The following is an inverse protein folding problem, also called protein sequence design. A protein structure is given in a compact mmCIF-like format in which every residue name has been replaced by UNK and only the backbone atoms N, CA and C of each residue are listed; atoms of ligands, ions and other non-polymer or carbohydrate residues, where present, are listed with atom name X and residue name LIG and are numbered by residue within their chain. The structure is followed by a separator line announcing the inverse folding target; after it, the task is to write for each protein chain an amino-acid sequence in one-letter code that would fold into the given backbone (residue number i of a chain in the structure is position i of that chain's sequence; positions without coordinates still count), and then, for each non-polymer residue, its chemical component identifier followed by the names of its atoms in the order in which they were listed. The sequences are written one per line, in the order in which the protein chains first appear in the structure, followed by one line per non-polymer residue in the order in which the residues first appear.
data_IF_844674517155
#
_entry.id   IF_844674517155
#
_cell.length_a   1.000
_cell.length_b   1.000
_cell.length_c   1.000
_cell.angle_alpha   90.00
_cell.angle_beta   90.00
_cell.angle_gamma   90.00
#
_symmetry.space_group_name_H-M   'P 1'
#
loop_
_entity.id
_entity.type
_entity.pdbx_description
1 polymer ?
#
# COMPACT_ATOMS: atom_id res chain seq x y z
N UNK A 1 27.83 -23.75 -1.60
CA UNK A 1 26.33 -23.29 -0.68
C UNK A 1 24.87 -24.22 -1.78
N UNK A 2 24.70 -24.93 -0.22
CA UNK A 2 23.95 -25.83 -0.95
C UNK A 2 22.45 -25.07 -1.31
N UNK A 3 22.34 -25.39 -2.82
CA UNK A 3 20.83 -24.66 -3.72
C UNK A 3 20.00 -25.57 -3.54
N UNK A 4 18.73 -25.41 -3.16
CA UNK A 4 17.78 -26.77 -3.25
C UNK A 4 17.27 -26.43 -4.89
N UNK A 5 16.61 -27.77 -5.02
CA UNK A 5 15.53 -27.87 -5.83
C UNK A 5 14.59 -27.19 -5.82
N UNK A 6 14.01 -27.37 -7.07
CA UNK A 6 12.12 -27.51 -6.84
C UNK A 6 11.56 -28.79 -6.01
N UNK A 7 11.89 -29.80 -6.07
CA UNK A 7 11.81 -31.02 -5.54
C UNK A 7 12.22 -30.90 -4.15
N UNK A 8 13.22 -30.04 -3.69
CA UNK A 8 13.32 -30.04 -2.29
C UNK A 8 12.21 -29.07 -1.71
N UNK A 9 12.27 -28.11 -2.09
CA UNK A 9 11.19 -27.15 -1.62
C UNK A 9 10.16 -27.12 -1.62
N UNK A 10 9.27 -27.98 -2.52
CA UNK A 10 8.12 -28.81 -2.56
C UNK A 10 8.18 -29.92 -0.88
N UNK A 11 9.04 -30.29 -0.68
CA UNK A 11 8.96 -31.64 0.46
C UNK A 11 9.24 -30.99 1.38
N UNK A 12 10.11 -29.72 1.40
CA UNK A 12 10.40 -28.83 3.14
C UNK A 12 9.14 -28.25 2.93
N UNK A 13 8.37 -27.71 2.25
CA UNK A 13 7.17 -26.69 2.78
C UNK A 13 6.20 -26.92 2.33
N UNK A 14 5.50 -28.41 1.63
CA UNK A 14 4.53 -29.12 1.76
C UNK A 14 3.86 -28.31 0.47
N UNK A 15 4.19 -27.11 0.21
CA UNK A 15 4.22 -26.26 -1.40
C UNK A 15 4.04 -26.88 -3.02
N UNK A 16 2.69 -26.58 -3.71
CA UNK A 16 2.79 -27.11 -4.97
C UNK A 16 3.66 -26.28 -5.73
N UNK A 17 4.32 -27.07 -7.16
CA UNK A 17 4.80 -26.67 -8.33
C UNK A 17 4.56 -25.39 -8.73
N UNK A 18 2.77 -25.43 -8.67
CA UNK A 18 1.94 -24.53 -9.45
C UNK A 18 1.99 -23.06 -8.48
N UNK A 19 1.97 -23.01 -6.68
CA UNK A 19 2.20 -22.20 -5.99
C UNK A 19 3.52 -21.49 -6.48
N UNK A 20 4.60 -22.27 -6.46
CA UNK A 20 5.92 -21.71 -6.40
C UNK A 20 6.00 -21.09 -7.85
N UNK A 21 6.03 -21.51 -8.57
CA UNK A 21 5.90 -21.08 -10.19
C UNK A 21 5.05 -19.35 -9.96
N UNK A 22 4.09 -19.33 -9.41
CA UNK A 22 2.93 -18.24 -8.95
C UNK A 22 3.66 -17.13 -8.40
N UNK A 23 4.37 -17.60 -7.42
CA UNK A 23 5.44 -16.73 -6.72
C UNK A 23 6.56 -16.43 -7.13
N UNK A 24 7.16 -16.97 -8.15
CA UNK A 24 8.26 -16.50 -9.06
C UNK A 24 7.73 -15.97 -9.94
N UNK A 25 6.36 -15.96 -10.66
CA UNK A 25 5.81 -14.93 -11.60
C UNK A 25 5.38 -13.67 -11.05
N UNK A 26 5.28 -13.64 -9.61
CA UNK A 26 4.47 -12.57 -9.14
C UNK A 26 6.03 -11.35 -8.61
N UNK A 27 7.16 -12.07 -8.81
CA UNK A 27 8.53 -11.36 -8.16
C UNK A 27 8.92 -11.79 -6.93
N UNK A 28 8.33 -12.75 -6.13
CA UNK A 28 8.35 -12.41 -4.45
C UNK A 28 10.14 -13.05 -4.26
N UNK A 29 10.43 -13.58 -5.11
CA UNK A 29 11.90 -14.41 -5.20
C UNK A 29 12.69 -14.56 -6.95
N UNK A 30 13.50 -14.61 -6.97
CA UNK A 30 14.22 -14.58 -8.36
C UNK A 30 15.15 -15.89 -8.32
N UNK A 31 14.59 -17.11 -8.18
CA UNK A 31 16.02 -17.99 -7.84
C UNK A 31 16.69 -18.50 -9.52
N UNK A 32 17.74 -18.87 -9.47
CA UNK A 32 18.41 -18.90 -10.29
C UNK A 32 18.21 -19.94 -11.65
N UNK A 33 18.74 -20.11 -12.47
CA UNK A 33 18.73 -20.78 -13.12
C UNK A 33 20.06 -21.98 -13.56
N UNK A 34 19.86 -23.21 -13.28
CA UNK A 34 20.60 -24.10 -13.23
C UNK A 34 20.93 -24.60 -14.24
N UNK A 35 21.54 -25.92 -14.41
CA UNK A 35 21.78 -26.80 -16.41
C UNK A 35 19.98 -27.32 -16.43
N UNK A 36 19.74 -27.50 -17.89
CA UNK A 36 18.61 -27.20 -18.69
C UNK A 36 17.27 -26.76 -17.78
N UNK A 37 17.70 -25.36 -18.00
CA UNK A 37 16.69 -24.50 -17.31
C UNK A 37 16.18 -25.08 -15.79
N UNK A 38 16.72 -25.65 -14.78
CA UNK A 38 16.24 -25.91 -13.66
C UNK A 38 16.44 -24.85 -12.27
N UNK A 39 14.82 -24.85 -11.81
CA UNK A 39 15.11 -23.44 -10.90
C UNK A 39 16.02 -24.34 -9.82
N UNK A 40 16.98 -22.97 -9.39
CA UNK A 40 18.06 -23.54 -8.23
C UNK A 40 17.50 -22.14 -7.20
N UNK A 41 16.82 -22.86 -5.98
CA UNK A 41 16.67 -21.89 -4.85
C UNK A 41 17.69 -21.90 -3.78
N UNK A 42 18.06 -20.93 -3.27
CA UNK A 42 19.16 -20.24 -2.21
C UNK A 42 18.16 -20.39 -1.14
N UNK A 43 19.14 -20.90 0.47
CA UNK A 43 18.01 -20.90 1.49
C UNK A 43 17.70 -19.57 1.80
N UNK A 44 17.84 -18.76 1.57
CA UNK A 44 16.80 -16.92 1.50
C UNK A 44 15.65 -17.04 0.85
N UNK A 45 15.35 -18.13 -0.20
CA UNK A 45 14.18 -17.98 -1.16
C UNK A 45 13.55 -19.06 -0.16
N UNK A 46 13.81 -19.92 -0.04
CA UNK A 46 13.35 -21.45 0.85
C UNK A 46 12.19 -20.35 2.02
N UNK A 47 13.13 -19.69 2.80
CA UNK A 47 12.81 -18.80 3.89
C UNK A 47 11.98 -17.95 3.43
N UNK A 48 11.97 -17.21 2.49
CA UNK A 48 10.89 -16.41 1.72
C UNK A 48 9.61 -17.15 1.07
N UNK A 49 9.55 -18.33 0.37
CA UNK A 49 8.54 -19.12 0.06
C UNK A 49 7.76 -19.56 1.09
N UNK A 50 8.87 -19.62 2.66
CA UNK A 50 8.07 -20.64 3.67
C UNK A 50 6.87 -19.42 4.18
N UNK A 51 7.48 -18.17 4.38
CA UNK A 51 7.05 -17.05 4.72
C UNK A 51 5.89 -16.24 4.19
N UNK A 52 5.86 -16.48 2.82
CA UNK A 52 4.68 -16.30 1.58
C UNK A 52 3.80 -17.00 1.97
N UNK A 53 4.01 -18.88 1.92
CA UNK A 53 3.16 -19.45 2.54
C UNK A 53 2.24 -19.35 3.57
N UNK A 54 3.26 -19.05 5.03
CA UNK A 54 2.55 -19.00 6.25
C UNK A 54 1.37 -17.56 6.09
N UNK A 55 1.63 -16.69 5.49
CA UNK A 55 0.97 -15.87 5.38
C UNK A 55 -0.19 -15.67 4.42
N UNK A 56 -0.30 -16.52 3.18
CA UNK A 56 -1.04 -17.07 2.76
C UNK A 56 -2.32 -18.11 3.74
N UNK A 57 -1.70 -18.87 4.48
CA UNK A 57 -2.34 -19.89 4.95
C UNK A 57 -3.19 -19.02 6.06
N UNK A 58 -3.16 -17.97 6.47
CA UNK A 58 -3.61 -16.70 7.53
C UNK A 58 -4.54 -15.88 6.47
N UNK A 59 -4.68 -16.68 5.48
CA UNK A 59 -5.81 -15.72 4.14
C UNK A 59 -5.19 -14.41 3.92
N UNK A 60 -4.29 -13.88 4.18
CA UNK A 60 -3.82 -12.83 3.20
C UNK A 60 -3.76 -12.76 1.71
N UNK A 61 -4.59 -12.11 1.26
CA UNK A 61 -4.16 -12.41 -0.63
C UNK A 61 -2.24 -11.73 -0.85
N UNK A 62 -2.50 -12.77 -1.89
CA UNK A 62 -0.95 -12.93 -2.70
C UNK A 62 -0.66 -11.50 -3.03
N UNK A 63 -1.40 -10.87 -3.12
CA UNK A 63 -0.78 -9.66 -3.88
C UNK A 63 -0.47 -8.54 -2.70
N UNK A 64 -0.96 -8.67 -1.47
CA UNK A 64 -0.11 -7.88 -0.10
C UNK A 64 1.23 -8.62 -0.05
N UNK A 65 1.15 -10.13 0.30
CA UNK A 65 1.88 -11.04 0.32
C UNK A 65 3.68 -10.68 -0.58
N UNK A 66 2.90 -10.31 -1.59
CA UNK A 66 4.10 -9.69 -2.71
C UNK A 66 4.91 -8.23 -2.33
N UNK A 67 3.68 -7.57 -2.09
CA UNK A 67 4.20 -6.08 -1.88
C UNK A 67 5.09 -6.23 -0.48
N UNK A 68 4.33 -6.54 0.61
CA UNK A 68 4.99 -6.86 1.78
C UNK A 68 6.33 -7.44 1.80
N UNK A 69 6.88 -8.62 1.01
CA UNK A 69 7.99 -9.05 1.13
C UNK A 69 8.67 -8.06 -0.10
N UNK A 70 8.40 -8.04 -1.02
CA UNK A 70 9.64 -6.94 -1.96
C UNK A 70 9.81 -5.50 -0.82
N UNK A 71 9.09 -4.97 -0.68
CA UNK A 71 9.34 -3.65 0.65
C UNK A 71 10.37 -4.19 1.71
N UNK A 72 10.12 -5.69 2.42
CA UNK A 72 11.12 -6.18 3.17
C UNK A 72 12.43 -6.51 2.81
N UNK A 73 12.74 -6.92 1.32
CA UNK A 73 13.64 -7.12 0.75
C UNK A 73 14.96 -5.81 0.95
N UNK A 74 13.77 -4.75 0.09
CA UNK A 74 14.12 -3.52 -0.26
C UNK A 74 14.57 -2.81 0.93
N UNK A 75 14.27 -3.12 2.46
CA UNK A 75 14.93 -2.44 3.45
C UNK A 75 16.23 -3.28 4.10
N UNK A 76 16.54 -4.17 3.78
CA UNK A 76 17.46 -4.66 3.90
C UNK A 76 18.39 -5.58 3.39
N UNK A 77 19.29 -4.57 2.26
CA UNK A 77 20.79 -4.94 1.61
C UNK A 77 21.67 -5.33 2.75
N UNK A 78 21.84 -7.14 3.11
CA UNK A 78 22.94 -7.53 3.62
C UNK A 78 22.30 -8.64 4.87
N UNK A 79 21.10 -7.85 5.63
CA UNK A 79 20.80 -8.39 6.62
C UNK A 79 20.11 -10.07 6.09
N UNK A 80 20.62 -11.09 6.48
CA UNK A 80 19.93 -12.68 6.33
C UNK A 80 17.96 -12.22 7.08
N UNK A 81 17.48 -13.09 6.81
CA UNK A 81 16.22 -12.63 7.28
C UNK A 81 16.33 -13.38 8.47
N UNK A 82 16.91 -13.97 8.37
CA UNK A 82 17.36 -15.61 10.18
C UNK A 82 17.22 -14.69 11.39
N UNK A 83 16.84 -13.81 11.62
CA UNK A 83 16.81 -12.31 12.57
C UNK A 83 15.57 -11.99 13.00
N UNK A 84 14.78 -12.22 11.84
CA UNK A 84 13.31 -11.47 11.64
C UNK A 84 12.21 -12.58 11.85
N UNK A 85 11.47 -12.56 13.29
CA UNK A 85 10.00 -13.12 13.33
C UNK A 85 9.23 -12.47 12.15
N UNK A 86 8.53 -13.05 11.27
CA UNK A 86 7.50 -12.64 10.99
C UNK A 86 6.38 -13.27 10.86
N UNK A 87 5.47 -12.76 11.29
CA UNK A 87 3.80 -12.88 12.33
C UNK A 87 2.64 -11.77 11.37
N UNK A 88 1.28 -12.51 11.22
CA UNK A 88 0.69 -12.29 10.46
C UNK A 88 -0.25 -11.57 11.92
N UNK A 89 -0.68 -10.38 11.92
CA UNK A 89 -1.47 -9.57 13.04
C UNK A 89 -2.80 -8.97 12.12
N UNK A 90 -4.05 -9.61 12.38
CA UNK A 90 -5.35 -8.29 11.75
C UNK A 90 -5.27 -8.53 9.76
N UNK A 91 -4.77 -9.03 9.46
CA UNK A 91 -4.09 -9.48 8.06
C UNK A 91 -3.09 -8.66 7.49
N UNK A 92 -2.10 -7.91 8.11
CA UNK A 92 -0.94 -7.33 8.03
C UNK A 92 0.55 -8.49 8.71
N UNK A 93 1.22 -8.25 7.41
CA UNK A 93 2.74 -8.59 8.29
C UNK A 93 2.87 -7.94 8.97
N UNK A 94 3.86 -8.36 10.69
CA UNK A 94 4.44 -7.64 11.13
C UNK A 94 5.81 -8.20 11.50
N UNK A 95 6.76 -7.79 11.43
CA UNK A 95 8.65 -7.85 11.64
C UNK A 95 8.65 -8.15 12.90
N UNK A 96 9.23 -8.89 14.09
CA UNK A 96 9.34 -8.77 15.04
C UNK A 96 11.27 -8.93 15.23
N UNK A 97 12.11 -7.59 15.56
CA UNK A 97 13.13 -7.72 15.71
C UNK A 97 13.20 -7.72 17.23
N UNK A 98 15.06 -7.30 17.51
CA UNK A 98 15.44 -6.87 18.82
C UNK A 98 14.64 -5.59 19.18
N UNK A 99 14.07 -4.74 18.02
CA UNK A 99 13.77 -2.85 18.63
C UNK A 99 12.23 -3.18 19.17
N UNK A 100 11.42 -4.58 18.93
CA UNK A 100 10.00 -4.56 18.76
C UNK A 100 9.07 -5.05 17.66
N UNK A 101 7.59 -5.47 17.78
CA UNK A 101 7.21 -5.75 16.30
C UNK A 101 6.60 -5.17 15.91
N UNK A 102 6.34 -4.60 14.53
CA UNK A 102 6.31 -3.49 13.79
C UNK A 102 5.28 -4.24 12.58
N UNK A 103 4.42 -3.23 11.81
CA UNK A 103 3.76 -3.98 10.82
C UNK A 103 4.65 -3.38 9.49
N UNK A 104 4.95 -4.54 8.49
CA UNK A 104 6.05 -4.04 7.02
C UNK A 104 5.72 -3.20 6.52
N UNK A 105 4.17 -2.52 6.38
CA UNK A 105 3.86 -2.02 5.15
C UNK A 105 3.38 -0.90 5.56
N UNK A 106 3.31 0.10 7.34
CA UNK A 106 3.05 0.94 7.66
C UNK A 106 4.52 1.53 8.38
N UNK A 107 5.35 0.74 8.79
CA UNK A 107 6.31 0.77 9.78
C UNK A 107 5.91 1.05 11.41
N UNK A 108 4.77 1.00 11.42
CA UNK A 108 4.55 1.21 12.39
C UNK A 108 4.63 0.19 13.85
N UNK A 109 4.94 0.42 14.89
CA UNK A 109 5.49 -0.69 15.82
C UNK A 109 3.68 -1.46 16.24
N UNK A 110 3.48 -2.34 16.79
CA UNK A 110 2.39 -3.15 17.26
C UNK A 110 2.07 -2.93 18.59
N UNK A 111 1.33 -2.58 18.97
CA UNK A 111 1.07 -2.52 20.60
C UNK A 111 0.96 -3.25 20.94
N UNK A 112 1.42 -4.25 21.97
CA UNK A 112 0.98 -4.98 22.62
C UNK A 112 0.14 -4.70 23.79
N UNK A 113 -1.29 -4.66 23.96
CA UNK A 113 -2.14 -4.18 24.14
C UNK A 113 -2.62 -5.49 25.64
N UNK A 114 -2.27 -6.26 25.64
CA UNK A 114 -2.23 -7.87 26.71
C UNK A 114 -1.05 -8.42 27.01
N UNK A 115 0.17 -7.46 28.04
CA UNK A 115 0.65 -7.66 28.79
C UNK A 115 0.02 -8.12 30.25
N UNK A 116 -0.83 -9.08 30.34
CA UNK A 116 -1.00 -9.61 31.35
C UNK A 116 0.24 -9.63 32.36
N UNK A 117 0.02 -8.73 33.14
CA UNK A 117 1.02 -9.27 34.49
C UNK A 117 1.69 -7.59 35.35
N UNK A 118 0.50 -6.74 35.80
CA UNK A 118 0.66 -5.97 37.18
C UNK A 118 -0.80 -5.29 37.63
N UNK A 119 -0.99 -5.15 38.78
CA UNK A 119 -2.01 -4.85 39.34
C UNK A 119 -2.52 -3.21 39.38
N UNK A 120 -3.44 -2.78 39.79
CA UNK A 120 -3.44 -1.57 39.42
C UNK A 120 -3.74 -0.26 41.17
N UNK A 121 -2.93 0.93 40.96
CA UNK A 121 -3.49 1.86 42.22
C UNK A 121 -3.74 2.76 41.39
N UNK A 122 -4.21 3.73 41.70
CA UNK A 122 -5.18 4.60 41.10
C UNK A 122 -5.36 6.20 41.46
N UNK A 123 -6.10 6.89 40.40
CA UNK A 123 -7.11 8.14 40.89
C UNK A 123 -6.76 9.34 40.00
N UNK A 124 -8.02 9.40 39.25
CA UNK A 124 -8.33 10.23 37.95
C UNK A 124 -9.93 10.25 37.80
N UNK A 125 -10.29 10.99 38.68
CA UNK A 125 -11.94 11.57 39.31
C UNK A 125 -12.73 11.58 37.74
N UNK A 126 -13.93 10.99 37.69
CA UNK A 126 -15.29 10.87 36.51
C UNK A 126 -16.05 12.09 37.21
N UNK A 127 -16.19 13.23 36.10
CA UNK A 127 -17.18 13.76 35.98
C UNK A 127 -18.32 13.77 35.76
N UNK A 128 -19.10 14.00 36.40
CA UNK A 128 -20.24 14.07 35.71
C UNK A 128 -21.01 14.66 35.40
N UNK A 129 -21.68 15.22 34.10
CA UNK A 129 -22.02 16.54 33.77
C UNK A 129 -23.86 16.09 32.64
N UNK A 130 -24.41 15.91 34.20
CA UNK A 130 -25.84 16.06 33.34
C UNK A 130 -26.40 17.50 32.92
N UNK A 131 -26.71 17.07 31.71
CA UNK A 131 -27.80 18.48 31.57
C UNK A 131 -28.67 17.97 30.74
N UNK A 132 -29.64 18.67 31.41
CA UNK A 132 -31.31 18.38 30.70
C UNK A 132 -31.47 18.49 29.06
N UNK A 133 -32.66 17.52 28.86
CA UNK A 133 -32.87 16.41 27.50
C UNK A 133 -34.19 17.65 26.86
N UNK A 134 -33.78 18.54 25.86
CA UNK A 134 -34.87 18.54 25.18
C UNK A 134 -34.91 17.90 23.99
N UNK A 135 -36.25 17.71 23.68
CA UNK A 135 -37.17 16.70 22.97
C UNK A 135 -36.66 16.52 21.38
N UNK A 136 -35.70 15.05 20.93
CA UNK A 136 -34.80 14.73 20.46
C UNK A 136 -35.67 14.55 19.33
N UNK A 137 -34.91 14.78 17.87
CA UNK A 137 -34.98 14.71 16.45
C UNK A 137 -34.07 13.71 16.59
N UNK A 138 -34.08 12.59 15.41
CA UNK A 138 -33.29 11.60 15.79
C UNK A 138 -32.35 11.44 15.50
N UNK A 139 -31.50 11.23 16.30
CA UNK A 139 -29.89 11.49 16.00
C UNK A 139 -29.25 10.42 15.60
N UNK A 140 -28.87 10.73 14.31
CA UNK A 140 -28.09 9.51 13.64
C UNK A 140 -26.96 8.90 14.56
N UNK A 141 -26.82 8.00 14.11
CA UNK A 141 -26.35 6.24 15.70
C UNK A 141 -24.83 6.96 15.47
N UNK A 142 -24.27 6.74 16.59
CA UNK A 142 -22.63 7.24 17.21
C UNK A 142 -21.71 6.53 16.14
N UNK A 143 -22.14 4.92 15.10
CA UNK A 143 -21.47 4.36 14.07
C UNK A 143 -21.32 5.04 12.75
N UNK A 144 -22.14 6.01 12.71
CA UNK A 144 -22.00 6.65 11.14
C UNK A 144 -20.93 7.70 10.58
N UNK A 145 -20.15 8.09 11.58
CA UNK A 145 -19.87 9.43 11.34
C UNK A 145 -18.12 9.29 12.21
N UNK A 146 -17.26 8.06 12.05
CA UNK A 146 -16.30 7.42 12.27
C UNK A 146 -15.72 7.64 10.89
N UNK A 147 -14.67 8.50 10.57
CA UNK A 147 -14.10 8.63 8.92
C UNK A 147 -12.92 7.28 8.99
N UNK A 148 -12.55 6.69 10.33
CA UNK A 148 -11.21 5.76 10.98
C UNK A 148 -12.46 4.57 9.86
N UNK A 149 -13.66 4.59 10.72
CA UNK A 149 -14.53 2.96 10.91
C UNK A 149 -14.90 2.86 9.14
N UNK A 150 -15.46 4.01 8.63
CA UNK A 150 -15.62 3.97 6.79
C UNK A 150 -14.37 3.29 6.52
N UNK A 151 -13.46 3.84 6.56
CA UNK A 151 -12.18 3.88 5.96
C UNK A 151 -12.05 2.09 5.81
N UNK A 152 -12.00 1.61 6.92
CA UNK A 152 -11.75 0.21 7.38
C UNK A 152 -12.51 -0.55 6.55
N UNK A 153 -14.17 -0.29 6.67
CA UNK A 153 -14.82 -0.82 6.36
C UNK A 153 -14.78 -0.82 4.59
N UNK A 154 -14.54 0.04 4.20
CA UNK A 154 -13.91 0.37 2.30
C UNK A 154 -12.84 -0.82 2.20
N UNK A 155 -11.88 -0.88 2.88
CA UNK A 155 -10.94 -1.62 2.83
C UNK A 155 -11.21 -3.22 2.88
N UNK A 156 -11.89 -3.22 3.25
CA UNK A 156 -12.86 -4.66 3.88
C UNK A 156 -13.60 -5.18 2.78
N UNK A 157 -14.52 -4.01 2.47
CA UNK A 157 -15.05 -4.03 1.40
C UNK A 157 -14.10 -5.02 -0.35
N UNK A 158 -13.40 -4.44 -0.31
CA UNK A 158 -11.99 -4.46 -1.37
C UNK A 158 -11.51 -5.84 -1.49
N UNK A 159 -11.28 -6.43 -0.08
CA UNK A 159 -10.96 -7.68 0.19
C UNK A 159 -11.87 -8.79 -0.37
N UNK A 160 -13.40 -8.45 -0.01
CA UNK A 160 -13.87 -9.27 -0.92
C UNK A 160 -14.59 -9.25 -2.16
N UNK A 161 -13.93 -8.19 -3.16
CA UNK A 161 -14.35 -7.89 -4.60
C UNK A 161 -15.79 -7.14 -4.48
N UNK A 162 -16.19 -6.47 -3.26
CA UNK A 162 -17.48 -5.46 -3.35
C UNK A 162 -16.75 -4.14 -3.82
N UNK A 163 -16.88 -4.16 -4.86
CA UNK A 163 -16.30 -2.65 -5.10
C UNK A 163 -17.36 -1.46 -5.19
N UNK A 164 -18.29 -1.97 -5.18
CA UNK A 164 -19.58 -1.09 -4.75
C UNK A 164 -20.07 -0.38 -3.58
N UNK A 165 -19.48 -1.40 -2.34
CA UNK A 165 -19.55 -1.27 -1.13
C UNK A 165 -18.14 -0.41 -0.98
N UNK A 166 -16.95 -0.75 -1.32
CA UNK A 166 -16.05 0.17 -1.31
C UNK A 166 -16.44 1.25 -1.45
N UNK A 167 -15.96 1.61 -2.79
CA UNK A 167 -16.59 2.97 -2.94
C UNK A 167 -18.12 3.67 -1.93
N UNK A 168 -18.68 3.22 -1.78
CA UNK A 168 -19.62 3.73 -0.94
C UNK A 168 -19.04 4.04 0.51
N UNK A 169 -18.17 3.26 1.31
CA UNK A 169 -17.72 3.31 2.00
C UNK A 169 -16.29 4.59 2.19
N UNK A 170 -15.46 4.84 1.31
CA UNK A 170 -14.73 5.62 0.73
C UNK A 170 -15.48 6.96 1.13
N UNK A 171 -16.16 7.46 0.53
CA UNK A 171 -17.42 7.92 -0.39
C UNK A 171 -17.68 8.75 1.63
N UNK A 172 -18.58 7.60 2.42
CA UNK A 172 -18.73 8.31 3.80
C UNK A 172 -17.14 8.87 4.72
N UNK A 173 -15.97 8.15 4.73
CA UNK A 173 -14.91 8.48 5.05
C UNK A 173 -14.49 9.65 4.57
N UNK A 174 -14.42 10.00 3.65
CA UNK A 174 -14.19 11.43 2.70
C UNK A 174 -15.36 12.65 2.99
N UNK A 175 -16.52 12.15 3.64
CA UNK A 175 -17.25 13.37 3.87
C UNK A 175 -17.35 13.34 5.13
N UNK A 176 -16.82 12.19 5.86
CA UNK A 176 -16.55 12.53 7.35
C UNK A 176 -15.34 13.24 8.21
N UNK A 177 -14.21 13.10 7.49
CA UNK A 177 -13.14 13.61 6.89
C UNK A 177 -12.54 14.16 5.84
N UNK A 178 -12.76 15.41 5.18
CA UNK A 178 -11.97 15.84 4.03
C UNK A 178 -10.59 15.85 3.79
N UNK A 179 -10.28 16.11 4.90
CA UNK A 179 -8.43 15.87 5.10
C UNK A 179 -7.94 14.61 5.14
N UNK A 180 -8.78 13.56 5.29
CA UNK A 180 -8.30 11.85 4.82
C UNK A 180 -7.80 11.33 3.98
N UNK A 181 -6.56 11.83 3.57
CA UNK A 181 -5.47 11.69 2.46
C UNK A 181 -6.04 10.25 1.83
N UNK A 182 -6.09 9.68 2.82
CA UNK A 182 -5.70 8.20 2.31
C UNK A 182 -6.86 7.16 1.52
N UNK A 183 -8.10 7.77 2.49
CA UNK A 183 -9.83 7.64 1.52
C UNK A 183 -9.57 8.06 0.42
N UNK A 184 -9.41 9.49 0.39
CA UNK A 184 -9.13 10.09 -0.83
C UNK A 184 -8.30 9.14 -2.71
N UNK A 185 -7.28 8.67 -1.70
CA UNK A 185 -6.33 8.14 -2.71
C UNK A 185 -7.02 6.86 -3.21
N UNK A 186 -7.71 5.93 -2.15
CA UNK A 186 -8.00 4.61 -2.51
C UNK A 186 -9.24 4.66 -3.24
N UNK A 187 -10.01 5.99 -2.70
CA UNK A 187 -11.44 6.21 -3.45
C UNK A 187 -10.92 6.63 -4.93
N UNK A 188 -10.41 7.83 -5.72
CA UNK A 188 -9.70 8.27 -6.32
C UNK A 188 -9.12 6.69 -7.67
N UNK A 189 -8.35 5.82 -6.95
CA UNK A 189 -7.77 4.51 -7.10
C UNK A 189 -8.95 3.64 -7.58
N UNK A 190 -9.85 3.40 -6.90
CA UNK A 190 -10.70 2.40 -6.94
C UNK A 190 -11.53 2.58 -8.49
N UNK A 191 -11.85 3.84 -8.41
CA UNK A 191 -12.85 4.64 -9.26
C UNK A 191 -11.70 4.29 -10.74
N UNK A 192 -10.28 4.67 -11.26
CA UNK A 192 -9.27 4.22 -12.17
C UNK A 192 -9.30 3.15 -12.24
N UNK A 193 -9.65 2.21 -11.21
CA UNK A 193 -9.61 0.45 -12.12
C UNK A 193 -10.53 -0.10 -12.62
N UNK A 194 -11.65 0.77 -12.28
CA UNK A 194 -13.30 0.44 -12.91
C UNK A 194 -13.23 1.08 -13.89
N UNK A 195 -11.96 1.62 -14.66
CA UNK A 195 -12.12 2.69 -16.16
C UNK A 195 -13.16 3.78 -15.83
N UNK A 196 -13.61 4.46 -14.74
CA UNK A 196 -14.13 5.79 -14.51
C UNK A 196 -13.10 6.72 -14.35
N UNK A 197 -12.65 7.04 -15.28
CA UNK A 197 -10.93 8.06 -14.90
C UNK A 197 -11.87 9.52 -15.11
N UNK A 198 -12.91 9.87 -15.39
CA UNK A 198 -13.72 11.08 -15.16
C UNK A 198 -14.10 11.37 -14.08
N UNK A 199 -14.72 10.60 -13.27
CA UNK A 199 -14.91 10.32 -11.69
C UNK A 199 -14.24 9.91 -10.59
N UNK A 200 -12.83 9.47 -11.33
CA UNK A 200 -11.51 9.54 -10.63
C UNK A 200 -10.52 10.89 -10.73
N UNK A 201 -11.22 11.87 -11.93
CA UNK A 201 -10.00 13.15 -11.98
C UNK A 201 -11.04 14.13 -10.94
N UNK A 202 -12.58 13.92 -10.88
CA UNK A 202 -13.41 14.90 -10.25
C UNK A 202 -12.92 14.56 -8.39
N UNK A 203 -12.60 13.23 -8.02
CA UNK A 203 -12.70 12.83 -6.64
C UNK A 203 -10.80 13.50 -6.27
N UNK A 204 -10.24 13.15 -7.27
CA UNK A 204 -9.04 13.84 -6.83
C UNK A 204 -8.92 15.64 -6.68
N UNK A 205 -9.87 15.89 -7.80
CA UNK A 205 -9.88 17.38 -7.86
C UNK A 205 -10.68 17.90 -6.53
N UNK A 206 -11.67 17.34 -6.17
CA UNK A 206 -11.97 17.34 -4.47
C UNK A 206 -11.55 17.09 -3.33
N UNK A 207 -10.64 16.45 -3.76
CA UNK A 207 -9.46 16.05 -2.68
C UNK A 207 -8.44 17.79 -2.24
N UNK A 208 -8.02 18.01 -3.77
CA UNK A 208 -6.77 18.91 -3.77
C UNK A 208 -8.02 20.06 -3.56
N UNK A 209 -9.26 20.69 -3.26
CA UNK A 209 -9.99 21.30 -2.47
C UNK A 209 -9.60 21.70 -0.93
N UNK A 210 -9.88 20.43 -0.14
CA UNK A 210 -9.05 20.04 0.94
C UNK A 210 -7.58 20.15 1.24
N UNK A 211 -7.23 19.10 0.42
CA UNK A 211 -5.82 19.10 0.75
C UNK A 211 -4.91 19.95 -0.03
N UNK A 212 -4.46 20.75 -0.24
CA UNK A 212 -3.81 21.41 -1.84
C UNK A 212 -2.32 21.23 -1.69
N UNK A 213 -2.13 20.83 -1.30
CA UNK A 213 -0.30 20.66 -0.36
C UNK A 213 0.03 19.29 -0.57
N UNK A 214 -0.32 18.59 -1.16
CA UNK A 214 0.03 16.60 -0.97
C UNK A 214 -0.29 16.70 -2.66
N UNK A 215 1.49 16.46 -2.75
CA UNK A 215 2.11 15.86 -4.09
C UNK A 215 1.31 14.63 -4.73
N UNK A 216 1.37 13.83 -3.54
CA UNK A 216 0.70 12.19 -4.66
C UNK A 216 -0.85 12.32 -4.86
N UNK A 217 -1.64 13.46 -4.50
CA UNK A 217 -3.04 13.52 -5.06
C UNK A 217 -2.81 14.25 -6.48
N UNK A 218 -1.43 15.44 -6.61
CA UNK A 218 -1.31 15.57 -8.17
C UNK A 218 -1.10 14.24 -8.84
N UNK A 219 -0.18 14.02 -8.25
CA UNK A 219 0.16 12.81 -9.12
C UNK A 219 -0.78 11.78 -9.91
N UNK A 220 -1.65 11.40 -9.00
CA UNK A 220 -2.17 10.23 -9.30
C UNK A 220 -3.87 11.43 -10.13
N UNK A 221 -3.66 12.45 -9.49
CA UNK A 221 -4.88 13.35 -10.80
C UNK A 221 -4.23 12.86 -12.21
N UNK A 222 -2.95 13.18 -11.97
CA UNK A 222 -1.73 13.21 -13.57
C UNK A 222 -2.46 12.08 -14.40
N UNK A 223 -1.80 10.74 -13.63
CA UNK A 223 -2.29 9.60 -13.89
C UNK A 223 -3.85 9.15 -14.31
N UNK A 224 -4.74 9.96 -13.84
CA UNK A 224 -6.10 9.56 -14.18
C UNK A 224 -6.65 10.09 -15.75
N UNK A 225 -5.51 11.82 -15.40
CA UNK A 225 -6.08 12.85 -16.58
C UNK A 225 -5.70 12.16 -18.10
N UNK A 226 -4.43 11.28 -18.07
CA UNK A 226 -3.99 10.37 -18.81
C UNK A 226 -5.01 9.45 -19.20
N UNK A 227 -5.12 8.75 -18.36
CA UNK A 227 -6.35 7.58 -18.47
C UNK A 227 -7.63 8.10 -19.45
N UNK A 228 -7.96 9.56 -18.59
CA UNK A 228 -9.26 10.20 -19.55
C UNK A 228 -8.88 10.53 -20.71
N UNK A 229 -7.53 10.69 -21.63
CA UNK A 229 -7.07 11.07 -23.05
C UNK A 229 -6.96 12.89 -22.53
N UNK A 230 -6.75 13.49 -21.43
CA UNK A 230 -6.62 15.14 -21.83
C UNK A 230 -4.74 15.00 -20.90
N UNK A 231 -3.68 14.41 -21.64
CA UNK A 231 -2.46 14.34 -21.50
C UNK A 231 -1.77 15.95 -21.18
N UNK A 232 -2.37 16.87 -21.46
CA UNK A 232 -1.90 18.74 -21.38
C UNK A 232 -2.22 18.39 -19.95
N UNK A 233 -3.55 18.49 -19.36
CA UNK A 233 -3.54 18.52 -18.08
C UNK A 233 -2.89 17.51 -16.78
N UNK A 234 -2.83 16.46 -17.62
CA UNK A 234 -1.63 15.33 -16.69
C UNK A 234 -0.68 16.01 -16.82
N UNK A 235 -0.15 16.51 -17.60
CA UNK A 235 1.29 17.43 -17.45
C UNK A 235 1.21 18.51 -16.72
N UNK A 236 0.43 19.31 -16.34
CA UNK A 236 0.23 20.25 -15.30
C UNK A 236 0.47 19.67 -13.93
N UNK A 237 -0.49 18.98 -14.17
CA UNK A 237 -0.30 17.99 -12.49
C UNK A 237 0.49 17.49 -12.19
N UNK A 238 1.15 16.75 -13.39
CA UNK A 238 3.13 16.23 -12.64
C UNK A 238 3.66 17.34 -12.42
N UNK A 239 3.57 18.96 -13.03
CA UNK A 239 4.39 19.43 -12.72
C UNK A 239 4.24 20.06 -11.45
N UNK A 240 2.78 20.24 -10.65
CA UNK A 240 2.22 20.36 -9.60
C UNK A 240 2.80 19.81 -8.60
N UNK A 241 2.84 18.40 -8.78
CA UNK A 241 3.41 17.20 -8.01
C UNK A 241 4.92 17.62 -8.14
N UNK A 242 5.51 17.78 -8.47
CA UNK A 242 7.21 17.92 -8.90
C UNK A 242 7.58 19.25 -8.29
N UNK A 243 6.71 20.42 -8.15
CA UNK A 243 6.76 21.67 -7.22
C UNK A 243 6.63 21.63 -5.83
N UNK A 244 5.62 20.38 -5.30
CA UNK A 244 5.77 20.28 -3.87
C UNK A 244 6.81 19.01 -3.33
N UNK A 245 6.88 17.96 -4.70
CA UNK A 245 8.34 17.08 -4.09
C UNK A 245 9.12 16.90 -4.96
N UNK A 246 10.31 17.75 -5.42
CA UNK A 246 10.97 17.53 -6.29
C UNK A 246 12.09 16.30 -6.40
N UNK A 247 11.63 15.73 -5.93
CA UNK A 247 12.56 14.35 -5.35
C UNK A 247 11.54 13.08 -6.04
N UNK A 248 10.13 13.35 -6.19
CA UNK A 248 9.07 12.25 -6.88
C UNK A 248 9.73 11.85 -8.19
N UNK A 249 10.07 10.96 -8.46
CA UNK A 249 11.09 10.30 -9.29
C UNK A 249 10.22 10.28 -10.77
N UNK A 250 8.94 8.96 -9.84
CA UNK A 250 8.08 8.81 -11.18
C UNK A 250 7.23 10.09 -11.77
N UNK A 251 6.95 11.00 -11.08
CA UNK A 251 6.21 12.35 -11.58
C UNK A 251 7.28 12.81 -13.19
N UNK A 252 8.67 12.67 -12.64
CA UNK A 252 9.90 13.46 -13.52
C UNK A 252 9.48 12.41 -14.63
N UNK A 253 9.62 11.14 -13.99
CA UNK A 253 9.33 10.27 -15.61
C UNK A 253 7.95 10.12 -16.39
N UNK A 254 7.03 10.51 -15.65
CA UNK A 254 5.38 10.40 -16.50
C UNK A 254 5.15 11.92 -16.93
N UNK A 255 6.19 12.94 -16.62
CA UNK A 255 6.55 14.10 -17.35
C UNK A 255 6.96 14.23 -18.12
N UNK A 256 8.47 13.45 -18.59
CA UNK A 256 8.96 13.17 -19.60
C UNK A 256 8.57 12.47 -20.75
N UNK A 257 7.70 11.35 -20.11
CA UNK A 257 7.12 10.82 -21.71
C UNK A 257 6.05 11.55 -22.36
N UNK A 258 5.69 12.80 -21.43
CA UNK A 258 4.18 13.09 -22.13
C UNK A 258 4.63 14.24 -22.79
N UNK A 259 5.96 15.01 -22.18
CA UNK A 259 6.78 15.94 -22.98
C UNK A 259 7.50 15.39 -24.29
N UNK A 260 7.26 14.09 -24.81
CA UNK A 260 7.79 13.33 -25.44
C UNK A 260 6.68 13.07 -26.83
N UNK A 261 5.63 12.87 -25.92
CA UNK A 261 4.46 12.70 -27.07
C UNK A 261 4.01 13.71 -27.16
N UNK A 262 3.96 14.62 -26.68
CA UNK A 262 3.88 15.93 -26.84
C UNK A 262 4.41 17.07 -28.00
N UNK A 263 5.85 16.41 -28.28
CA UNK A 263 6.73 16.85 -29.16
C UNK A 263 7.52 17.74 -28.59
N UNK A 264 7.93 18.00 -27.13
CA UNK A 264 8.88 18.64 -26.31
C UNK A 264 10.05 17.74 -26.35
N UNK A 265 11.01 17.22 -26.96
CA UNK A 265 11.67 16.06 -26.23
C UNK A 265 12.91 16.81 -25.40
N UNK A 266 13.32 18.48 -25.65
CA UNK A 266 14.11 19.24 -25.15
C UNK A 266 13.81 19.30 -23.05
N UNK A 267 12.81 19.27 -22.95
CA UNK A 267 11.84 18.90 -21.69
C UNK A 267 11.89 17.85 -21.32
N UNK A 268 11.78 17.13 -21.73
CA UNK A 268 11.76 15.41 -21.21
C UNK A 268 13.15 14.94 -21.55
N UNK A 269 14.15 15.30 -22.10
CA UNK A 269 15.56 14.94 -21.89
C UNK A 269 15.68 15.42 -19.72
N UNK A 270 15.28 16.76 -19.76
CA UNK A 270 15.45 17.39 -18.43
C UNK A 270 14.94 16.31 -17.86
N UNK A 271 13.66 16.10 -17.54
CA UNK A 271 13.09 15.10 -16.54
C UNK A 271 13.39 13.55 -16.55
N UNK A 272 14.11 12.85 -17.82
CA UNK A 272 14.62 11.80 -17.60
C UNK A 272 15.83 12.13 -16.71
N UNK A 273 16.71 13.16 -17.09
CA UNK A 273 18.11 13.16 -16.85
C UNK A 273 18.15 13.20 -14.94
N UNK A 274 16.46 14.00 -14.19
CA UNK A 274 16.47 13.96 -13.01
C UNK A 274 15.88 12.95 -12.34
N UNK A 275 15.02 12.35 -13.37
CA UNK A 275 14.52 10.93 -12.87
C UNK A 275 15.69 9.76 -12.61
N UNK A 276 16.87 9.88 -13.52
CA UNK A 276 17.87 8.61 -13.07
C UNK A 276 18.79 9.24 -12.46
N UNK A 277 18.90 10.69 -11.88
CA UNK A 277 19.31 11.00 -10.16
C UNK A 277 19.12 10.48 -9.09
N UNK A 278 17.63 10.45 -9.07
CA UNK A 278 17.03 10.02 -8.20
C UNK A 278 16.87 8.53 -7.93
N UNK A 279 17.25 8.06 -9.08
CA UNK A 279 16.80 6.28 -9.32
C UNK A 279 18.39 6.15 -9.79
N UNK A 280 19.58 6.18 -9.28
CA UNK A 280 20.63 5.58 -9.76
C UNK A 280 20.23 4.05 -10.00
N UNK A 281 21.12 3.39 -10.93
CA UNK A 281 21.29 1.98 -11.10
C UNK A 281 22.07 1.56 -10.49
N UNK A 282 22.37 1.12 -9.61
CA UNK A 282 23.61 0.40 -9.10
C UNK A 282 24.10 -1.01 -10.20
#
# INVERSE_FOLDING_TARGET
MDDYSMRDVQGVLGISRTVVTALIAAGVIAPRRGARQAYRFTFQDVVLLRTAQSLRDSRIPTRHITRSLKRLQGLGEGRPPTGLRLSAVGGDVTVQDRQGRWHVDTGQFVLDLDAAGRPPHPSGNIVDLRHARAPAAPSPSVGDTDPTGWFERAVASEQHDDAPGAEAAYRQAVAAAPDYLDAWLNLGCLLSEQGRHADAVASYRAALAALPAQPLLHFNLGVALEDAGAPREALESYHACIELAPDFADAHYNAARLHEALGDPRRAIRHYNQYRRLEPVD
#
